data_IF_763433532453
#
_entry.id   IF_763433532453
#
_cell.length_a   1.000
_cell.length_b   1.000
_cell.length_c   1.000
_cell.angle_alpha   90.00
_cell.angle_beta   90.00
_cell.angle_gamma   90.00
#
_symmetry.space_group_name_H-M   'P 1'
#
loop_
_entity.id
_entity.type
_entity.pdbx_description
1 polymer ?
#
# COMPACT_ATOMS: atom_id res chain seq x y z
N UNK A 1 17.33 -4.59 -65.48
CA UNK A 1 16.05 -3.92 -65.01
C UNK A 1 15.37 -5.35 -64.79
N UNK A 2 15.61 -4.65 -63.05
CA UNK A 2 14.41 -5.81 -62.22
C UNK A 2 14.20 -4.95 -60.83
N UNK A 3 13.02 -5.10 -60.90
CA UNK A 3 12.22 -3.78 -59.77
C UNK A 3 12.88 -4.07 -58.12
N UNK A 4 12.75 -2.92 -57.36
CA UNK A 4 13.31 -3.00 -55.95
C UNK A 4 11.92 -3.53 -54.85
N UNK A 5 11.92 -4.81 -54.13
CA UNK A 5 10.45 -4.77 -53.09
C UNK A 5 10.49 -3.64 -52.21
N UNK A 6 9.21 -3.89 -51.98
CA UNK A 6 8.31 -3.05 -51.24
C UNK A 6 8.51 -3.30 -49.67
N UNK A 7 8.20 -1.98 -48.84
CA UNK A 7 8.65 -2.50 -47.74
C UNK A 7 7.43 -2.57 -47.04
N UNK A 8 7.42 -3.60 -45.91
CA UNK A 8 6.18 -3.42 -44.86
C UNK A 8 5.85 -2.67 -44.05
N UNK A 9 5.15 -2.15 -43.72
CA UNK A 9 4.99 -1.27 -41.97
C UNK A 9 4.79 -1.67 -41.25
N UNK A 10 5.30 -2.21 -39.93
CA UNK A 10 4.59 -2.42 -38.94
C UNK A 10 3.94 -1.41 -37.57
N UNK A 11 2.34 -2.05 -37.74
CA UNK A 11 1.51 -1.35 -36.97
C UNK A 11 1.58 -1.48 -35.36
N UNK A 12 1.41 -0.59 -34.38
CA UNK A 12 1.78 -0.81 -33.04
C UNK A 12 0.58 -1.61 -32.31
N UNK A 13 0.75 -2.77 -32.04
CA UNK A 13 -0.15 -3.22 -31.29
C UNK A 13 -0.48 -2.72 -30.17
N UNK A 14 -2.04 -2.40 -29.67
CA UNK A 14 -2.11 -1.50 -28.66
C UNK A 14 -2.57 -2.66 -27.59
N UNK A 15 -1.84 -2.89 -26.70
CA UNK A 15 -2.22 -4.03 -25.43
C UNK A 15 -2.65 -3.19 -24.49
N UNK A 16 -3.50 -3.26 -24.22
CA UNK A 16 -4.26 -3.05 -22.66
C UNK A 16 -3.70 -3.41 -21.35
N UNK A 17 -2.92 -2.77 -20.71
CA UNK A 17 -2.91 -3.04 -18.98
C UNK A 17 -3.81 -3.21 -18.40
N UNK A 18 -4.00 -4.21 -18.08
CA UNK A 18 -4.97 -4.86 -17.43
C UNK A 18 -4.62 -5.14 -15.31
N UNK A 19 -5.04 -4.19 -14.84
CA UNK A 19 -4.53 -4.11 -13.24
C UNK A 19 -3.84 -5.03 -13.11
N UNK A 20 -3.07 -4.62 -11.74
CA UNK A 20 -2.29 -5.67 -11.05
C UNK A 20 -2.43 -5.51 -9.25
N UNK A 21 -3.72 -6.33 -8.87
CA UNK A 21 -3.56 -6.51 -7.43
C UNK A 21 -4.67 -7.48 -7.14
N UNK A 22 -4.30 -8.93 -7.39
CA UNK A 22 -5.22 -9.97 -6.74
C UNK A 22 -4.23 -11.31 -6.33
N UNK A 23 -3.34 -11.12 -5.48
CA UNK A 23 -3.15 -11.99 -4.64
C UNK A 23 -4.04 -12.58 -3.85
N UNK A 24 -4.91 -13.50 -4.08
CA UNK A 24 -5.92 -14.06 -3.34
C UNK A 24 -5.32 -15.16 -2.70
N UNK A 25 -5.69 -14.97 -0.94
CA UNK A 25 -5.13 -16.03 -0.11
C UNK A 25 -6.68 -16.53 -0.02
N UNK A 26 -6.83 -17.89 -0.50
CA UNK A 26 -8.11 -19.20 -0.59
C UNK A 26 -7.67 -19.67 0.38
N UNK A 27 -7.81 -19.28 1.72
CA UNK A 27 -7.86 -20.37 2.54
C UNK A 27 -9.00 -21.54 2.59
N UNK A 28 -8.68 -22.66 2.59
CA UNK A 28 -9.68 -23.59 2.07
C UNK A 28 -10.53 -24.12 3.55
N UNK A 29 -11.66 -23.81 3.96
CA UNK A 29 -12.77 -23.98 4.80
C UNK A 29 -13.48 -25.02 4.17
N UNK A 30 -13.83 -26.21 4.73
CA UNK A 30 -14.63 -26.96 4.68
C UNK A 30 -15.96 -27.29 6.12
N UNK A 31 -17.32 -27.13 5.01
CA UNK A 31 -18.25 -27.83 6.16
C UNK A 31 -19.54 -27.75 5.35
N UNK A 32 -19.84 -29.20 5.90
CA UNK A 32 -21.40 -29.37 5.17
C UNK A 32 -22.51 -28.64 5.92
N UNK A 33 -23.57 -28.63 5.64
CA UNK A 33 -24.40 -28.70 6.23
C UNK A 33 -26.09 -28.02 5.51
N UNK A 34 -26.74 -28.75 4.98
CA UNK A 34 -28.16 -28.45 4.37
C UNK A 34 -29.10 -28.14 5.84
N UNK A 35 -29.65 -27.20 5.65
CA UNK A 35 -31.02 -27.07 6.81
C UNK A 35 -31.97 -26.05 6.45
N UNK A 36 -33.33 -26.35 6.43
CA UNK A 36 -33.89 -25.34 5.60
C UNK A 36 -34.79 -24.41 6.31
N UNK A 37 -35.28 -23.52 5.67
CA UNK A 37 -36.86 -22.53 5.58
C UNK A 37 -37.23 -21.75 6.92
N UNK A 38 -38.04 -20.55 6.86
CA UNK A 38 -39.00 -20.20 6.99
C UNK A 38 -38.89 -18.94 8.24
N UNK A 39 -39.63 -17.67 7.78
CA UNK A 39 -40.61 -17.02 7.74
C UNK A 39 -40.67 -16.20 9.15
N UNK A 40 -41.51 -14.86 8.81
CA UNK A 40 -41.88 -14.12 9.94
C UNK A 40 -40.86 -12.92 10.41
N UNK A 41 -40.58 -11.78 10.38
CA UNK A 41 -41.78 -10.98 10.45
C UNK A 41 -42.03 -10.10 11.43
N UNK A 42 -41.35 -9.20 11.69
CA UNK A 42 -41.59 -8.05 12.62
C UNK A 42 -40.51 -6.33 11.86
N UNK A 43 -40.67 -5.53 11.69
CA UNK A 43 -39.88 -4.03 12.03
C UNK A 43 -40.27 -3.19 12.94
N UNK A 44 -39.02 -3.49 13.85
CA UNK A 44 -38.86 -2.66 14.94
C UNK A 44 -38.47 -0.84 15.01
N UNK A 45 -38.75 0.14 15.07
CA UNK A 45 -39.07 1.31 14.96
C UNK A 45 -36.93 1.96 14.88
N UNK A 46 -37.12 2.29 13.49
CA UNK A 46 -35.20 3.42 13.33
C UNK A 46 -35.30 3.97 14.36
N UNK A 47 -34.78 3.87 15.45
CA UNK A 47 -34.42 4.61 16.76
C UNK A 47 -33.07 4.22 16.31
N UNK A 48 -32.17 4.83 15.31
CA UNK A 48 -30.79 4.39 15.08
C UNK A 48 -30.10 5.53 16.49
N UNK A 49 -29.86 4.22 17.21
CA UNK A 49 -28.65 4.10 18.61
C UNK A 49 -27.58 5.29 18.15
N UNK A 50 -27.32 6.82 18.54
CA UNK A 50 -25.72 7.11 17.92
C UNK A 50 -24.89 6.07 18.27
N UNK A 51 -24.82 5.08 17.30
CA UNK A 51 -23.38 4.08 17.16
C UNK A 51 -22.34 4.68 17.66
N UNK A 52 -21.43 4.36 18.71
CA UNK A 52 -20.60 4.55 19.46
C UNK A 52 -19.56 5.27 18.50
N UNK A 53 -19.24 6.14 18.17
CA UNK A 53 -18.09 6.75 17.31
C UNK A 53 -16.73 6.75 17.66
N UNK A 54 -16.37 5.37 17.34
CA UNK A 54 -15.69 4.90 17.99
C UNK A 54 -13.96 5.62 17.02
N UNK A 55 -12.42 5.83 17.31
CA UNK A 55 -11.83 6.10 16.08
C UNK A 55 -11.69 5.01 15.09
N UNK A 56 -11.92 5.51 13.37
CA UNK A 56 -11.78 4.88 12.35
C UNK A 56 -10.99 3.54 11.98
N UNK A 57 -9.95 3.68 12.85
CA UNK A 57 -8.56 3.58 12.97
C UNK A 57 -7.74 3.25 14.16
N UNK A 58 -7.42 1.89 14.87
CA UNK A 58 -6.27 2.20 15.41
C UNK A 58 -5.08 2.76 15.05
N UNK A 59 -4.10 3.39 15.93
CA UNK A 59 -3.16 3.80 15.86
C UNK A 59 -1.62 3.15 16.12
N UNK A 60 -0.90 2.41 16.25
CA UNK A 60 0.30 1.99 16.76
C UNK A 60 1.61 2.66 16.36
N UNK A 61 2.71 3.10 17.24
CA UNK A 61 3.60 3.58 16.43
C UNK A 61 4.96 3.09 17.19
N UNK A 62 5.90 2.24 15.78
CA UNK A 62 7.00 1.77 16.41
C UNK A 62 8.60 2.10 15.94
N UNK A 63 8.65 3.57 16.84
CA UNK A 63 10.06 3.51 15.71
C UNK A 63 9.72 5.01 14.43
N UNK A 64 10.38 4.89 13.59
CA UNK A 64 9.64 5.84 12.44
C UNK A 64 8.35 4.89 11.62
N UNK A 65 7.79 3.94 11.95
CA UNK A 65 6.80 3.52 11.40
C UNK A 65 5.21 3.66 12.04
N UNK A 66 4.29 3.77 11.36
CA UNK A 66 2.65 4.25 11.79
C UNK A 66 2.13 2.89 11.47
N UNK A 67 1.19 2.42 12.11
CA UNK A 67 0.80 0.78 11.39
C UNK A 67 -1.09 1.44 12.08
N UNK A 68 -1.77 1.72 11.46
CA UNK A 68 -3.41 1.67 11.27
C UNK A 68 -3.84 0.56 11.22
N UNK A 69 -4.81 0.33 11.88
CA UNK A 69 -5.51 -0.75 12.42
C UNK A 69 -6.95 -0.67 11.67
N UNK A 70 -7.96 -1.25 10.78
CA UNK A 70 -9.07 -0.80 10.37
C UNK A 70 -9.76 -2.14 10.52
N UNK A 71 -11.18 -1.70 11.36
CA UNK A 71 -12.33 -2.78 11.51
C UNK A 71 -13.12 -2.81 10.60
N UNK A 72 -12.84 -1.78 9.48
CA UNK A 72 -14.02 -1.96 8.12
C UNK A 72 -12.87 -1.72 6.77
N UNK A 73 -13.12 -2.40 5.79
CA UNK A 73 -12.50 -2.40 4.13
C UNK A 73 -13.14 -1.14 4.00
N UNK A 74 -14.05 -0.79 4.12
CA UNK A 74 -15.06 0.17 3.06
C UNK A 74 -13.93 1.71 4.13
N UNK A 75 -14.02 1.68 5.51
CA UNK A 75 -13.08 2.98 6.14
C UNK A 75 -11.79 2.60 5.55
N UNK A 76 -11.06 1.78 5.86
CA UNK A 76 -9.76 1.86 5.14
C UNK A 76 -9.66 2.34 3.44
N UNK A 77 -10.50 1.90 2.80
CA UNK A 77 -10.85 2.11 1.36
C UNK A 77 -10.72 3.58 0.94
N UNK A 78 -12.19 4.30 2.33
CA UNK A 78 -12.66 5.58 2.18
C UNK A 78 -11.37 6.63 2.46
N UNK A 79 -10.24 6.08 3.42
CA UNK A 79 -9.40 6.86 4.00
C UNK A 79 -7.97 6.88 3.29
N UNK A 80 -7.35 5.88 2.32
CA UNK A 80 -6.42 5.41 1.66
C UNK A 80 -6.43 5.34 -0.01
N UNK A 81 -7.49 4.96 -0.81
CA UNK A 81 -8.02 4.62 -2.39
C UNK A 81 -7.31 5.87 -3.21
N UNK A 82 -7.50 6.51 -2.62
CA UNK A 82 -6.75 8.68 -3.49
C UNK A 82 -5.08 8.31 -3.24
N UNK A 83 -4.42 8.30 -2.03
CA UNK A 83 -3.03 8.42 -1.84
C UNK A 83 -2.43 7.09 -2.45
N UNK A 84 -3.39 5.73 -2.18
CA UNK A 84 -2.42 4.59 -3.44
C UNK A 84 -2.82 4.88 -4.41
N UNK A 85 -4.34 5.36 -4.91
CA UNK A 85 -4.23 5.49 -6.60
C UNK A 85 -2.65 6.86 -6.80
N UNK A 86 -2.57 7.68 -6.36
CA UNK A 86 -1.69 8.32 -6.52
C UNK A 86 -0.19 7.66 -6.43
N UNK A 87 0.55 6.73 -5.75
CA UNK A 87 1.34 6.13 -5.23
C UNK A 87 1.75 4.83 -6.05
N UNK A 88 0.69 4.01 -6.32
CA UNK A 88 1.00 2.58 -6.87
C UNK A 88 0.12 2.66 -8.50
N UNK A 89 -0.96 3.27 -8.50
CA UNK A 89 -1.44 3.18 -10.05
C UNK A 89 -0.60 2.94 -11.21
N UNK A 90 -0.26 2.46 -11.92
CA UNK A 90 0.23 2.27 -13.12
C UNK A 90 -0.31 3.60 -14.20
N UNK A 91 -2.33 3.79 -14.13
CA UNK A 91 -2.33 4.99 -14.77
C UNK A 91 -2.72 6.09 -14.08
N UNK A 92 -2.77 6.82 -13.05
CA UNK A 92 -3.01 8.02 -12.38
C UNK A 92 -1.71 7.86 -11.07
N UNK A 93 -0.46 7.25 -11.50
CA UNK A 93 0.72 7.48 -10.53
C UNK A 93 0.93 8.96 -10.43
N UNK A 94 1.24 9.61 -9.57
CA UNK A 94 1.81 11.55 -9.39
C UNK A 94 0.84 12.26 -9.96
N UNK A 95 -0.66 11.84 -10.37
CA UNK A 95 -1.59 12.17 -10.38
C UNK A 95 -2.71 12.29 -9.43
N UNK A 96 -2.90 14.00 -8.85
CA UNK A 96 -3.86 14.08 -8.01
C UNK A 96 -5.19 13.52 -8.31
N UNK A 97 -6.57 13.14 -7.98
CA UNK A 97 -7.73 12.80 -8.28
C UNK A 97 -8.86 13.98 -7.34
N UNK A 98 -9.60 14.46 -7.75
CA UNK A 98 -10.41 15.18 -6.78
C UNK A 98 -11.27 14.49 -6.49
N UNK A 99 -12.33 14.51 -5.36
CA UNK A 99 -13.32 13.67 -5.10
C UNK A 99 -14.23 13.36 -6.30
N UNK A 100 -14.83 14.21 -6.90
CA UNK A 100 -15.14 13.51 -7.79
C UNK A 100 -14.79 12.22 -9.14
N UNK A 101 -13.39 12.96 -9.06
CA UNK A 101 -12.64 12.63 -10.25
C UNK A 101 -12.50 10.87 -9.77
N UNK A 102 -12.19 10.81 -8.36
CA UNK A 102 -12.16 9.79 -7.71
C UNK A 102 -13.40 8.69 -7.28
N UNK A 103 -14.67 9.34 -7.62
CA UNK A 103 -15.72 8.30 -7.58
C UNK A 103 -16.26 7.72 -8.69
N UNK A 104 -15.33 8.27 -9.66
CA UNK A 104 -15.75 8.27 -11.27
C UNK A 104 -14.74 7.11 -11.46
N UNK A 105 -13.32 7.28 -11.22
CA UNK A 105 -12.47 6.31 -11.69
C UNK A 105 -12.38 4.79 -10.72
N UNK A 106 -13.11 3.76 -9.85
CA UNK A 106 -13.24 2.98 -9.13
C UNK A 106 -11.88 2.41 -8.88
N UNK A 107 -11.76 3.29 -7.96
CA UNK A 107 -10.10 3.00 -7.41
C UNK A 107 -9.65 1.61 -6.45
N UNK A 108 -8.85 1.21 -6.33
CA UNK A 108 -8.61 -0.60 -6.08
C UNK A 108 -9.91 -0.85 -4.50
N UNK A 109 -10.51 -1.35 -5.21
CA UNK A 109 -11.36 -1.86 -3.99
C UNK A 109 -11.17 -3.86 -3.26
N UNK A 110 -10.14 -3.43 -3.33
CA UNK A 110 -9.80 -5.55 -2.74
C UNK A 110 -8.51 -5.32 -1.77
N UNK A 111 -7.66 -4.17 -2.36
CA UNK A 111 -6.30 -4.68 -0.31
C UNK A 111 -7.00 -4.69 0.45
N UNK A 112 -6.06 -5.50 1.17
CA UNK A 112 -6.19 -5.93 2.79
C UNK A 112 -5.43 -5.24 3.34
N UNK A 113 -4.17 -4.81 3.14
CA UNK A 113 -2.95 -4.01 3.78
C UNK A 113 -2.49 -2.92 2.39
N UNK A 114 -1.55 -1.81 2.78
CA UNK A 114 -1.64 -0.84 2.37
C UNK A 114 -0.22 -0.42 3.06
N UNK A 115 0.58 0.10 2.39
CA UNK A 115 2.44 0.58 2.85
C UNK A 115 2.63 1.57 2.11
N UNK A 116 3.18 2.94 2.46
CA UNK A 116 3.78 3.49 1.81
C UNK A 116 4.71 4.07 2.93
N UNK A 117 6.09 5.26 2.22
CA UNK A 117 6.19 6.27 2.28
C UNK A 117 5.73 7.22 2.76
N UNK A 118 5.63 8.20 4.22
CA UNK A 118 4.76 9.07 4.38
C UNK A 118 5.44 10.49 3.36
N UNK A 119 6.36 10.69 2.66
CA UNK A 119 6.65 11.54 2.03
C UNK A 119 5.61 11.76 0.47
N UNK A 120 5.09 10.43 0.18
CA UNK A 120 4.04 10.37 -0.55
C UNK A 120 2.53 11.22 -0.30
N UNK A 121 2.29 11.15 1.19
CA UNK A 121 1.12 11.42 1.83
C UNK A 121 1.25 13.38 1.40
N UNK A 122 2.90 13.91 1.36
CA UNK A 122 3.13 15.07 1.58
C UNK A 122 2.83 15.46 0.15
N UNK A 123 3.36 14.67 -0.83
CA UNK A 123 3.29 14.94 -2.44
C UNK A 123 2.07 15.11 -3.14
N UNK A 124 1.29 14.60 -2.24
CA UNK A 124 -0.26 14.05 -2.54
C UNK A 124 -0.75 15.77 -2.24
N UNK A 125 -0.83 16.01 -1.48
CA UNK A 125 -1.29 17.50 -0.87
C UNK A 125 -0.39 18.67 -1.75
N UNK A 126 0.87 17.91 -2.08
CA UNK A 126 1.47 19.22 -2.94
C UNK A 126 0.37 19.27 -4.03
N UNK A 127 0.32 18.75 -4.87
CA UNK A 127 -0.41 17.85 -6.21
C UNK A 127 -1.77 18.44 -6.03
N UNK A 128 -2.56 18.11 -4.42
CA UNK A 128 -3.64 18.57 -4.95
C UNK A 128 -3.85 20.47 -4.20
N UNK A 129 -2.93 20.72 -3.91
CA UNK A 129 -3.19 21.80 -3.93
C UNK A 129 -2.67 22.75 -5.22
N UNK A 130 -1.67 22.31 -6.01
CA UNK A 130 -1.45 22.73 -7.08
C UNK A 130 -2.63 22.73 -7.75
N UNK A 131 -3.43 21.80 -8.03
CA UNK A 131 -4.74 21.40 -8.45
C UNK A 131 -5.86 22.46 -8.04
N UNK A 132 -6.25 22.63 -6.99
CA UNK A 132 -7.23 23.20 -6.58
C UNK A 132 -7.11 24.58 -6.32
N UNK A 133 -6.21 25.13 -6.35
CA UNK A 133 -5.42 26.72 -6.60
C UNK A 133 -5.11 27.21 -8.09
N UNK A 134 -5.17 26.15 -9.20
CA UNK A 134 -4.95 27.10 -10.43
C UNK A 134 -6.47 27.09 -10.79
N UNK A 135 -7.58 26.49 -9.63
CA UNK A 135 -8.93 26.60 -9.96
C UNK A 135 -9.55 27.93 -9.12
N UNK A 136 -9.34 28.69 -8.46
CA UNK A 136 -9.43 29.77 -7.49
C UNK A 136 -9.15 31.07 -8.19
N UNK A 137 -9.62 32.28 -8.11
CA UNK A 137 -9.31 33.73 -8.02
C UNK A 137 -8.46 33.60 -6.66
N UNK A 138 -7.33 33.90 -6.48
CA UNK A 138 -6.54 34.45 -5.65
C UNK A 138 -6.88 35.00 -4.43
N UNK A 139 -8.30 34.35 -3.81
CA UNK A 139 -8.24 34.84 -2.16
C UNK A 139 -7.31 34.64 -1.18
N UNK A 140 -6.03 35.11 -1.14
CA UNK A 140 -5.02 35.16 -0.16
C UNK A 140 -5.24 35.48 1.24
N UNK A 141 -6.10 34.63 1.61
CA UNK A 141 -6.27 34.82 3.06
C UNK A 141 -4.74 33.86 4.10
N UNK A 142 -3.96 35.13 4.48
CA UNK A 142 -3.24 35.24 5.26
C UNK A 142 -3.81 34.30 6.82
N UNK A 143 -3.36 32.77 6.68
CA UNK A 143 -3.38 31.95 7.82
C UNK A 143 -3.17 32.90 8.90
N UNK A 144 -4.01 32.61 9.59
CA UNK A 144 -4.85 33.26 11.06
C UNK A 144 -5.26 32.31 12.01
N UNK A 145 -4.37 32.42 12.99
CA UNK A 145 -4.45 31.48 14.10
C UNK A 145 -5.96 31.01 14.64
N UNK A 146 -6.68 30.19 14.25
CA UNK A 146 -7.69 29.22 13.88
C UNK A 146 -8.65 29.00 12.86
N UNK A 147 -7.76 29.56 11.77
CA UNK A 147 -7.93 28.85 10.41
C UNK A 147 -8.54 27.50 10.18
N UNK A 148 -9.39 26.75 9.70
CA UNK A 148 -9.63 25.39 9.68
C UNK A 148 -8.24 25.26 8.00
N UNK A 149 -7.68 24.12 8.73
CA UNK A 149 -6.69 23.64 7.26
C UNK A 149 -6.95 23.66 6.42
N UNK A 150 -6.28 24.35 5.06
CA UNK A 150 -6.81 24.50 3.43
C UNK A 150 -6.93 23.63 3.17
N UNK A 151 -6.10 22.11 3.27
CA UNK A 151 -7.35 20.80 2.62
C UNK A 151 -8.17 20.23 3.14
N UNK A 152 -8.88 20.70 4.09
CA UNK A 152 -9.69 20.15 4.94
C UNK A 152 -11.46 20.46 4.39
N UNK A 153 -11.44 21.19 2.95
CA UNK A 153 -12.37 21.15 2.21
C UNK A 153 -12.20 20.15 0.70
N UNK A 154 -11.49 19.83 0.35
CA UNK A 154 -11.21 19.14 -1.01
C UNK A 154 -10.77 17.42 0.12
N UNK A 155 -11.53 16.91 0.80
CA UNK A 155 -10.83 15.50 1.64
C UNK A 155 -12.45 15.30 1.88
N UNK A 156 -11.92 13.53 2.10
CA UNK A 156 -13.58 13.20 2.41
C UNK A 156 -13.11 12.80 4.28
N UNK A 157 -14.65 13.06 5.54
CA UNK A 157 -14.47 12.97 6.57
C UNK A 157 -12.78 11.71 6.87
N UNK A 158 -12.81 10.65 5.86
CA UNK A 158 -12.01 10.01 6.35
C UNK A 158 -10.34 10.19 6.48
N UNK A 159 -10.29 10.72 5.43
CA UNK A 159 -9.26 11.45 4.71
C UNK A 159 -9.02 12.74 5.84
N UNK A 160 -9.73 13.24 6.08
CA UNK A 160 -9.56 14.22 7.32
C UNK A 160 -8.98 13.78 8.62
N UNK A 161 -9.94 12.77 8.74
CA UNK A 161 -9.00 12.23 9.92
C UNK A 161 -7.48 11.57 10.29
N UNK A 162 -7.14 10.92 9.09
CA UNK A 162 -5.89 10.70 8.63
C UNK A 162 -4.87 11.75 8.99
N UNK A 163 -5.20 12.87 8.10
CA UNK A 163 -4.42 13.88 7.62
C UNK A 163 -4.05 14.89 8.88
N UNK A 164 -5.43 14.64 9.88
CA UNK A 164 -5.37 15.77 11.10
C UNK A 164 -4.27 14.45 12.09
N UNK A 165 -4.48 13.65 12.22
CA UNK A 165 -3.37 12.84 12.87
C UNK A 165 -2.01 12.61 12.43
N UNK A 166 -1.62 12.87 11.42
CA UNK A 166 -0.69 12.70 10.02
C UNK A 166 -0.28 14.61 10.53
N UNK A 167 -0.99 15.50 10.51
CA UNK A 167 -0.13 16.75 10.50
C UNK A 167 0.16 17.00 12.83
N UNK A 168 -0.79 16.47 13.17
CA UNK A 168 -0.07 16.35 14.89
C UNK A 168 0.68 16.01 15.09
N UNK A 169 1.42 14.59 14.49
CA UNK A 169 2.84 14.32 14.72
C UNK A 169 3.66 14.98 13.77
N UNK A 170 3.98 16.38 12.81
CA UNK A 170 4.84 16.95 12.07
C UNK A 170 4.80 16.11 11.21
N UNK A 171 4.19 15.12 10.59
CA UNK A 171 4.58 14.34 9.54
C UNK A 171 4.13 15.59 7.92
N UNK A 172 2.97 16.52 7.80
CA UNK A 172 2.88 17.08 6.52
C UNK A 172 3.41 17.96 7.02
N UNK A 173 4.28 18.93 7.98
CA UNK A 173 5.34 19.82 7.66
C UNK A 173 6.12 19.95 7.07
N UNK A 174 6.69 20.88 6.71
CA UNK A 174 7.82 21.02 5.75
C UNK A 174 8.44 21.84 5.85
N UNK A 175 10.01 21.78 6.64
CA UNK A 175 10.56 20.40 6.54
C UNK A 175 9.61 19.43 7.58
N UNK A 176 9.61 17.95 7.23
CA UNK A 176 9.22 17.64 8.36
C UNK A 176 9.63 17.44 9.96
N UNK A 177 9.25 17.11 11.06
CA UNK A 177 10.17 17.40 12.63
C UNK A 177 11.24 15.85 12.56
N UNK A 178 11.64 16.59 13.28
CA UNK A 178 13.13 15.46 13.19
C UNK A 178 12.84 13.82 13.46
N UNK A 179 12.00 14.11 14.34
CA UNK A 179 11.26 12.55 14.76
C UNK A 179 10.00 12.20 14.14
N UNK A 180 9.80 12.77 13.43
CA UNK A 180 8.24 12.31 12.93
C UNK A 180 8.58 10.89 12.18
N UNK A 181 7.53 10.07 12.00
CA UNK A 181 7.63 8.75 11.75
C UNK A 181 7.79 9.21 10.28
N UNK A 182 8.27 8.13 9.12
CA UNK A 182 8.26 8.53 7.87
C UNK A 182 7.91 7.67 7.04
N UNK A 183 7.54 6.05 7.60
CA UNK A 183 6.62 4.95 7.23
C UNK A 183 4.97 4.59 7.59
N UNK A 184 4.21 4.55 7.09
CA UNK A 184 2.89 3.60 7.58
C UNK A 184 2.27 2.75 6.62
N UNK A 185 2.19 1.53 7.68
CA UNK A 185 1.23 0.46 7.24
C UNK A 185 -0.02 0.51 7.69
N UNK A 186 -1.05 0.62 6.74
CA UNK A 186 -2.66 -0.26 6.65
C UNK A 186 -2.87 -1.84 6.75
N UNK A 187 -3.78 -1.93 8.02
CA UNK A 187 -4.16 -3.51 7.62
C UNK A 187 -5.64 -3.35 8.24
N UNK A 188 -6.41 -4.61 7.61
CA UNK A 188 -7.37 -5.20 8.60
C UNK A 188 -7.40 -5.82 9.73
N UNK A 189 -8.36 -5.45 10.59
CA UNK A 189 -7.74 -6.33 11.93
C UNK A 189 -7.88 -7.65 12.19
N UNK A 190 -8.44 -7.87 11.09
CA UNK A 190 -8.78 -9.40 10.86
C UNK A 190 -7.79 -10.18 9.69
N UNK A 191 -7.05 -9.21 8.77
CA UNK A 191 -5.83 -9.72 8.31
C UNK A 191 -4.21 -9.22 9.25
N UNK A 192 -4.43 -8.94 10.39
CA UNK A 192 -2.82 -8.60 10.95
C UNK A 192 -1.98 -9.38 11.06
N UNK A 193 -2.74 -10.78 11.37
CA UNK A 193 -1.59 -11.82 11.35
C UNK A 193 -0.71 -12.24 10.04
N UNK A 194 -1.37 -12.11 9.27
CA UNK A 194 -1.33 -12.48 7.70
C UNK A 194 -0.49 -11.36 7.44
N UNK A 195 -0.89 -10.15 7.26
CA UNK A 195 -0.35 -9.42 6.28
C UNK A 195 0.61 -8.13 6.60
N UNK A 196 0.25 -7.92 8.17
CA UNK A 196 1.47 -7.15 8.83
C UNK A 196 2.75 -7.58 8.91
N UNK A 197 3.18 -9.08 8.98
CA UNK A 197 5.07 -9.44 8.96
C UNK A 197 5.32 -8.83 6.91
N UNK A 198 4.55 -9.30 6.57
CA UNK A 198 5.06 -9.17 4.48
C UNK A 198 5.11 -7.46 4.68
N UNK A 199 3.77 -6.31 5.36
CA UNK A 199 4.29 -5.52 5.16
C UNK A 199 5.44 -4.44 6.15
N UNK A 200 5.49 -4.90 7.37
CA UNK A 200 6.64 -4.84 7.71
C UNK A 200 8.02 -5.10 7.25
N UNK A 201 8.12 -5.77 6.06
CA UNK A 201 9.49 -5.94 5.46
C UNK A 201 9.57 -5.02 4.76
N UNK A 202 8.59 -4.70 4.22
CA UNK A 202 8.48 -3.37 2.88
C UNK A 202 9.03 -2.18 3.63
N UNK A 203 8.57 -1.70 4.87
CA UNK A 203 8.91 -0.36 5.97
C UNK A 203 10.56 -1.02 5.94
N UNK A 204 10.69 -2.05 6.33
CA UNK A 204 12.40 -1.96 6.55
C UNK A 204 13.41 -2.18 5.52
N UNK A 205 12.87 -2.63 3.80
CA UNK A 205 13.53 -2.42 3.38
C UNK A 205 13.27 -0.63 2.72
N UNK A 206 12.19 0.12 3.24
CA UNK A 206 12.44 1.43 2.93
C UNK A 206 13.48 2.26 3.50
N UNK A 207 13.38 1.82 4.91
CA UNK A 207 14.51 2.22 6.15
C UNK A 207 15.58 2.29 6.59
N UNK A 208 16.03 0.92 5.73
CA UNK A 208 17.23 0.72 6.17
C UNK A 208 18.20 0.26 5.24
N UNK A 209 18.82 1.22 4.62
CA UNK A 209 19.99 1.28 3.32
C UNK A 209 20.51 -0.18 3.88
N UNK A 210 21.17 -0.73 4.87
CA UNK A 210 21.58 -1.46 5.07
C UNK A 210 20.61 -2.77 4.45
N UNK A 211 20.12 -3.11 5.25
CA UNK A 211 19.18 -4.28 5.04
C UNK A 211 18.86 -4.33 3.22
N UNK A 212 18.53 -2.76 2.56
CA UNK A 212 18.23 -3.18 1.17
C UNK A 212 19.56 -3.35 0.14
N UNK A 213 20.35 -2.85 1.26
CA UNK A 213 21.56 -3.50 0.15
C UNK A 213 21.90 -4.82 0.03
N UNK A 214 21.61 -5.26 1.11
CA UNK A 214 21.81 -6.86 1.42
C UNK A 214 20.64 -7.80 0.41
N UNK A 215 20.08 -7.06 0.44
CA UNK A 215 18.46 -7.66 -0.23
C UNK A 215 19.52 -7.26 -1.79
N UNK A 216 19.62 -6.76 -2.48
CA UNK A 216 19.59 -6.20 -3.66
C UNK A 216 21.43 -6.85 -4.40
N UNK A 217 22.21 -7.30 -3.18
CA UNK A 217 22.83 -8.08 -2.94
C UNK A 217 22.86 -10.02 -3.36
N UNK A 218 21.91 -9.68 -2.62
CA UNK A 218 21.19 -11.62 -2.68
C UNK A 218 20.50 -11.72 -3.98
N UNK A 219 19.81 -10.51 -4.28
CA UNK A 219 18.87 -10.78 -5.42
C UNK A 219 19.94 -10.88 -7.10
N UNK A 220 20.94 -9.68 -6.72
CA UNK A 220 21.69 -10.00 -8.13
C UNK A 220 22.74 -11.10 -8.18
N UNK A 221 22.41 -11.84 -7.24
CA UNK A 221 23.96 -13.08 -6.66
C UNK A 221 22.89 -14.33 -7.41
N UNK A 222 21.50 -14.17 -7.41
CA UNK A 222 20.56 -15.19 -8.09
C UNK A 222 21.13 -15.59 -9.39
N UNK A 223 21.02 -16.63 -9.78
CA UNK A 223 21.24 -17.22 -11.24
C UNK A 223 20.11 -17.22 -12.19
N UNK A 224 20.46 -16.88 -13.21
CA UNK A 224 19.56 -16.16 -14.39
C UNK A 224 18.34 -16.79 -14.58
N UNK A 225 18.34 -18.57 -14.25
CA UNK A 225 17.00 -19.29 -14.12
C UNK A 225 16.45 -18.62 -13.14
N UNK A 226 16.62 -18.59 -12.03
CA UNK A 226 16.15 -18.50 -10.91
C UNK A 226 15.12 -16.80 -10.48
N UNK A 227 16.19 -16.04 -10.56
CA UNK A 227 15.97 -14.77 -10.69
C UNK A 227 14.61 -14.75 -12.44
N UNK A 228 14.98 -15.30 -13.56
CA UNK A 228 13.58 -15.34 -14.60
C UNK A 228 12.12 -15.85 -13.92
N UNK A 229 12.80 -16.87 -13.15
CA UNK A 229 11.48 -17.46 -12.42
C UNK A 229 10.79 -17.03 -11.17
N UNK A 230 11.08 -16.20 -10.39
CA UNK A 230 11.07 -14.86 -9.56
C UNK A 230 9.83 -13.73 -10.09
N UNK A 231 10.75 -13.28 -11.13
CA UNK A 231 10.22 -12.27 -12.21
C UNK A 231 9.06 -12.25 -12.69
N UNK A 232 8.83 -13.89 -13.40
CA UNK A 232 7.65 -14.38 -14.06
C UNK A 232 6.59 -14.41 -12.92
N UNK A 233 6.57 -15.21 -11.75
CA UNK A 233 5.83 -15.15 -10.99
C UNK A 233 5.35 -13.89 -10.08
N UNK A 234 6.26 -13.15 -10.08
CA UNK A 234 5.86 -11.55 -9.38
C UNK A 234 5.00 -10.52 -10.65
N UNK A 235 5.54 -10.75 -12.37
CA UNK A 235 4.75 -10.54 -12.97
C UNK A 235 3.61 -10.90 -13.36
N UNK A 236 2.91 -12.23 -13.02
CA UNK A 236 1.73 -12.56 -13.35
C UNK A 236 0.77 -12.40 -12.03
N UNK A 237 1.41 -12.44 -10.93
CA UNK A 237 1.27 -11.32 -9.94
C UNK A 237 0.60 -10.04 -10.28
N UNK A 238 1.68 -9.45 -10.92
CA UNK A 238 1.29 -8.21 -11.59
C UNK A 238 2.25 -7.28 -10.99
N UNK A 239 3.26 -7.01 -10.03
CA UNK A 239 3.91 -6.67 -9.31
C UNK A 239 4.98 -5.94 -11.05
N UNK A 240 4.73 -4.36 -10.61
CA UNK A 240 6.03 -3.55 -11.64
C UNK A 240 7.56 -4.27 -11.39
N UNK A 241 8.01 -3.93 -12.48
CA UNK A 241 9.58 -4.27 -12.12
C UNK A 241 10.19 -3.69 -11.19
N UNK A 242 9.21 -2.34 -11.02
CA UNK A 242 10.44 -1.95 -9.90
C UNK A 242 10.32 -1.93 -8.27
N UNK A 243 9.61 -2.62 -8.43
CA UNK A 243 9.20 -3.41 -6.87
C UNK A 243 9.77 -4.68 -6.52
N UNK A 244 10.11 -5.32 -8.02
CA UNK A 244 10.15 -6.76 -7.98
C UNK A 244 11.12 -7.31 -6.20
N UNK A 245 12.55 -6.56 -6.25
CA UNK A 245 13.37 -7.01 -4.90
C UNK A 245 12.60 -6.38 -3.73
N UNK A 246 12.07 -5.38 -3.95
CA UNK A 246 11.34 -5.37 -2.25
C UNK A 246 10.22 -6.17 -2.46
N UNK A 247 9.39 -6.82 -3.32
CA UNK A 247 8.16 -8.01 -2.95
C UNK A 247 9.35 -9.47 -3.02
N UNK A 248 9.75 -9.62 -3.62
CA UNK A 248 11.06 -10.91 -3.87
C UNK A 248 11.76 -11.33 -1.91
N UNK A 249 11.71 -10.07 -1.57
CA UNK A 249 12.63 -10.45 -0.15
C UNK A 249 11.18 -10.40 0.91
N UNK A 250 10.41 -9.68 0.85
CA UNK A 250 8.99 -9.80 1.54
C UNK A 250 8.42 -11.20 1.73
N UNK A 251 8.06 -11.67 0.26
CA UNK A 251 8.02 -13.76 0.33
C UNK A 251 8.72 -14.43 0.61
N UNK A 252 10.16 -14.04 0.55
CA UNK A 252 10.81 -14.76 1.27
C UNK A 252 10.78 -14.45 2.57
N UNK A 253 11.27 -13.56 2.99
CA UNK A 253 11.65 -13.44 4.38
C UNK A 253 10.31 -14.33 5.16
N UNK A 254 9.36 -13.90 4.61
CA UNK A 254 7.49 -14.36 5.75
C UNK A 254 7.62 -15.51 5.14
N UNK A 255 7.88 -16.25 4.25
CA UNK A 255 7.76 -17.49 3.95
C UNK A 255 6.56 -18.46 3.60
N UNK A 256 5.42 -17.66 3.76
CA UNK A 256 4.20 -18.12 3.22
C UNK A 256 3.92 -18.55 1.75
N UNK A 257 4.61 -17.85 0.82
CA UNK A 257 4.69 -18.88 -0.69
C UNK A 257 5.72 -19.02 -1.12
N UNK A 258 6.55 -20.06 -1.99
CA UNK A 258 7.42 -20.28 -2.62
C UNK A 258 7.55 -19.18 -3.84
N UNK A 259 7.98 -18.02 -3.60
CA UNK A 259 8.23 -16.99 -5.30
C UNK A 259 9.19 -17.54 -6.05
N UNK A 260 8.24 -18.03 -7.34
CA UNK A 260 9.85 -18.60 -8.86
C UNK A 260 9.08 -20.10 -8.64
N UNK A 261 8.26 -20.50 -7.31
CA UNK A 261 8.33 -21.50 -7.32
C UNK A 261 9.43 -22.90 -7.39
N UNK A 262 8.60 -24.06 -7.35
CA UNK A 262 10.79 -25.46 -7.21
C UNK A 262 12.10 -25.17 -7.56
N UNK A 263 12.28 -23.63 -8.80
CA UNK A 263 13.49 -23.63 -9.58
C UNK A 263 14.50 -22.57 -8.67
N UNK A 264 13.41 -21.95 -7.80
CA UNK A 264 14.25 -21.22 -7.19
C UNK A 264 14.35 -20.96 -5.54
N UNK A 265 13.96 -22.34 -4.97
CA UNK A 265 13.56 -22.93 -3.40
C UNK A 265 15.15 -23.11 -3.21
N UNK A 266 16.02 -23.59 -3.84
CA UNK A 266 16.90 -23.73 -3.07
C UNK A 266 17.60 -22.57 -2.79
N UNK A 267 17.85 -21.37 -3.72
CA UNK A 267 18.30 -20.31 -3.87
C UNK A 267 18.03 -19.27 -2.69
N UNK A 268 16.47 -19.12 -2.59
CA UNK A 268 15.46 -18.78 -1.52
C UNK A 268 15.75 -19.10 -0.21
N UNK A 269 16.36 -20.03 -0.30
CA UNK A 269 16.65 -21.06 0.95
C UNK A 269 17.56 -20.00 1.68
N UNK A 270 18.91 -20.10 0.69
CA UNK A 270 19.82 -19.16 0.91
C UNK A 270 19.66 -17.79 1.55
N UNK A 271 19.06 -17.05 0.88
CA UNK A 271 18.93 -15.66 1.03
C UNK A 271 17.90 -15.55 2.55
N UNK A 272 16.85 -16.58 2.43
CA UNK A 272 15.78 -16.57 3.45
C UNK A 272 17.16 -16.67 5.29
N UNK A 273 17.93 -17.30 5.19
CA UNK A 273 18.40 -17.43 6.33
C UNK A 273 19.45 -16.14 6.55
N UNK A 274 19.90 -15.80 5.85
CA UNK A 274 20.81 -14.27 5.49
C UNK A 274 20.05 -12.94 5.76
N UNK A 275 19.08 -12.74 5.39
CA UNK A 275 17.83 -11.82 5.14
C UNK A 275 17.22 -11.52 7.13
N UNK A 276 16.89 -12.93 7.38
CA UNK A 276 16.21 -13.34 8.72
C UNK A 276 16.94 -12.73 9.93
N UNK A 277 18.24 -13.30 9.75
CA UNK A 277 19.00 -12.20 10.36
C UNK A 277 19.10 -10.86 10.67
N UNK A 278 19.31 -10.46 9.33
CA UNK A 278 19.77 -8.55 9.89
C UNK A 278 18.12 -8.11 9.24
N UNK A 279 17.18 -8.81 9.65
CA UNK A 279 15.85 -8.18 9.95
C UNK A 279 15.63 -8.01 11.06
N UNK A 280 15.82 -8.99 12.36
CA UNK A 280 16.12 -8.68 13.69
C UNK A 280 16.59 -7.85 13.90
N UNK A 281 17.94 -7.53 13.47
CA UNK A 281 19.01 -6.42 14.01
C UNK A 281 18.84 -4.71 13.31
N UNK A 282 18.47 -5.15 12.54
CA UNK A 282 17.89 -3.52 11.64
C UNK A 282 16.35 -3.57 12.15
N UNK A 283 15.87 -4.50 12.30
CA UNK A 283 14.80 -4.22 12.85
C UNK A 283 14.33 -3.33 14.72
N UNK A 284 15.58 -4.29 15.29
CA UNK A 284 15.67 -3.43 16.50
C UNK A 284 16.45 -1.96 16.92
N UNK A 285 17.65 -1.95 15.83
CA UNK A 285 18.14 -0.57 15.74
C UNK A 285 17.05 -0.19 15.42
N UNK A 286 16.09 0.51 14.54
CA UNK A 286 14.91 1.12 13.72
C UNK A 286 13.73 1.40 15.13
N UNK A 287 14.08 0.42 15.64
CA UNK A 287 12.47 0.54 17.13
C UNK A 287 11.26 0.02 16.75
N UNK A 288 11.85 -0.83 15.10
CA UNK A 288 10.25 -1.66 15.07
C UNK A 288 10.15 -2.93 15.50
N UNK A 289 10.37 -3.34 16.43
CA UNK A 289 9.99 -4.32 17.04
C UNK A 289 10.48 -4.47 18.36
N UNK A 290 9.72 -4.79 19.77
CA UNK A 290 10.17 -5.70 20.71
C UNK A 290 10.46 -7.39 20.65
N UNK A 291 10.77 -7.81 21.30
CA UNK A 291 11.37 -9.57 21.18
C UNK A 291 10.17 -10.54 20.50
N UNK A 292 8.87 -10.04 20.07
CA UNK A 292 8.20 -10.87 19.64
C UNK A 292 7.20 -10.47 18.28
N UNK A 293 7.90 -9.76 17.73
CA UNK A 293 7.46 -8.78 16.71
C UNK A 293 7.91 -9.44 15.37
N UNK A 294 9.28 -9.98 15.34
CA UNK A 294 9.57 -10.14 14.09
C UNK A 294 9.86 -12.07 13.94
#
# INVERSE_FOLDING_TARGET
MAEPRGKKKAGPSNKKGANPLKARLKGQTTAAGEGGASASGSTPGNDRDEEACGPLFEATLSGPLITLLFTSKANQHATLARIEAFYESASQARRYLSLEEAGKARLCQNYEAFNLPLSVAREWLREMRAKEEAGGEEEQEQEQDGQAVWWAAFVNAEEKELLTFLDERGVLTSPPRASSPSYLISSLVTQQSTSLPHERLHALYHLSELYRSLVTDHYSSLTKRARKAIETDLGMRGYGQTVWEDEWQAYVVHGEEEVGGGVAKGENGEARQALRETVREEGCRLGLGGTGFW
#
